data_IF_839894852216
#
_entry.id   IF_839894852216
#
_cell.length_a   1.000
_cell.length_b   1.000
_cell.length_c   1.000
_cell.angle_alpha   90.00
_cell.angle_beta   90.00
_cell.angle_gamma   90.00
#
_symmetry.space_group_name_H-M   'P 1'
#
loop_
_entity.id
_entity.type
_entity.pdbx_description
1 polymer ?
#
# COMPACT_ATOMS: atom_id res chain seq x y z
N UNK A 1 -3.92 6.19 22.69
CA UNK A 1 -2.82 7.62 22.84
C UNK A 1 -1.62 6.99 21.13
N UNK A 2 -1.28 8.01 20.70
CA UNK A 2 -0.38 8.00 19.80
C UNK A 2 0.96 7.93 19.93
N UNK A 3 1.77 8.22 21.29
CA UNK A 3 2.60 7.95 22.25
C UNK A 3 3.53 6.53 22.14
N UNK A 4 3.39 5.63 21.00
CA UNK A 4 3.51 4.44 20.93
C UNK A 4 5.16 4.38 19.92
N UNK A 5 6.04 3.39 20.11
CA UNK A 5 6.87 2.93 19.52
C UNK A 5 6.63 1.56 18.77
N UNK A 6 6.15 1.00 17.95
CA UNK A 6 6.06 -0.20 17.41
C UNK A 6 6.82 -0.06 16.16
N UNK A 7 7.33 -1.41 16.18
CA UNK A 7 8.23 -1.91 14.98
C UNK A 7 7.36 -2.22 14.12
N UNK A 8 7.69 -1.96 12.71
CA UNK A 8 7.51 -2.93 11.62
C UNK A 8 8.01 -3.79 11.46
N UNK A 9 7.02 -4.89 11.23
CA UNK A 9 8.04 -6.60 11.04
C UNK A 9 8.67 -6.84 10.29
N UNK A 10 8.46 -6.01 9.33
CA UNK A 10 9.44 -6.59 7.74
C UNK A 10 11.20 -5.23 7.86
N UNK A 11 10.52 -4.43 8.68
CA UNK A 11 12.33 -3.80 9.20
C UNK A 11 13.14 -5.00 9.75
N UNK A 12 12.47 -5.74 10.51
CA UNK A 12 13.51 -6.67 11.47
C UNK A 12 13.03 -8.45 11.38
N UNK A 13 13.21 -8.54 10.31
CA UNK A 13 13.18 -9.82 9.97
C UNK A 13 14.20 -10.87 11.06
N UNK A 14 13.66 -12.04 11.31
CA UNK A 14 14.57 -13.57 12.34
C UNK A 14 14.30 -12.45 13.60
N UNK A 15 14.01 -11.53 13.76
CA UNK A 15 13.63 -10.99 15.11
C UNK A 15 13.01 -11.68 15.91
N UNK A 16 12.92 -12.52 17.51
CA UNK A 16 11.52 -12.91 18.01
C UNK A 16 10.73 -11.77 18.41
N UNK A 17 9.40 -12.05 17.90
CA UNK A 17 8.22 -11.25 18.17
C UNK A 17 8.16 -10.46 19.72
N UNK A 18 8.44 -11.19 20.67
CA UNK A 18 8.32 -10.99 21.87
C UNK A 18 9.25 -9.64 21.93
N UNK A 19 10.54 -9.20 21.81
CA UNK A 19 11.49 -8.05 21.73
C UNK A 19 10.81 -7.31 20.92
N UNK A 20 9.94 -7.47 20.21
CA UNK A 20 8.57 -5.98 18.71
C UNK A 20 7.73 -5.43 19.43
N UNK A 21 7.23 -6.04 21.11
CA UNK A 21 6.30 -6.11 21.21
C UNK A 21 5.93 -4.17 21.53
N UNK A 22 4.81 -3.59 21.33
CA UNK A 22 4.57 -2.29 21.59
C UNK A 22 4.92 -1.36 22.83
N UNK A 23 5.38 -0.76 22.92
CA UNK A 23 6.07 0.26 24.11
C UNK A 23 5.61 1.52 24.46
N UNK A 24 5.12 1.76 25.69
CA UNK A 24 4.58 3.22 25.49
C UNK A 24 5.85 3.82 25.60
N UNK A 25 6.02 5.12 24.80
CA UNK A 25 6.56 6.11 25.05
C UNK A 25 6.33 7.29 26.27
N UNK A 26 4.97 7.24 26.75
CA UNK A 26 4.69 7.99 28.00
C UNK A 26 3.94 7.19 29.02
N UNK A 27 3.77 7.47 29.76
CA UNK A 27 2.75 6.51 30.77
C UNK A 27 1.41 6.55 30.68
N UNK A 28 0.58 7.61 30.19
CA UNK A 28 -0.47 8.14 29.53
C UNK A 28 -0.79 6.93 28.30
N UNK A 29 0.07 6.58 27.78
CA UNK A 29 -0.03 5.69 26.33
C UNK A 29 -0.01 4.19 26.67
N UNK A 30 0.23 3.61 28.06
CA UNK A 30 0.44 2.66 28.71
C UNK A 30 -0.66 1.82 28.57
N UNK A 31 -2.02 2.28 28.79
CA UNK A 31 -2.89 1.50 28.70
C UNK A 31 -3.29 0.62 27.35
N UNK A 32 -3.18 2.12 26.23
CA UNK A 32 -2.99 1.55 24.68
C UNK A 32 -2.02 0.09 24.28
N UNK A 33 -0.42 0.53 25.11
CA UNK A 33 0.00 -0.07 24.50
C UNK A 33 -0.16 -2.07 25.13
N UNK A 34 -0.98 -1.85 26.25
CA UNK A 34 -0.81 -3.21 26.63
C UNK A 34 -2.49 -3.46 26.11
N UNK A 35 -3.29 -2.92 25.44
CA UNK A 35 -4.23 -3.58 24.52
C UNK A 35 -3.65 -4.03 23.23
N UNK A 36 -2.92 -3.06 22.92
CA UNK A 36 -2.33 -3.90 21.39
C UNK A 36 -1.17 -4.59 21.15
N UNK A 37 -0.63 -5.40 22.58
CA UNK A 37 -0.25 -6.22 23.12
C UNK A 37 -0.96 -7.20 23.25
N UNK A 38 -2.24 -6.90 23.95
CA UNK A 38 -3.58 -8.45 23.94
C UNK A 38 -3.48 -8.48 23.01
N UNK A 39 -4.19 -8.06 21.68
CA UNK A 39 -4.70 -7.65 20.60
C UNK A 39 -3.70 -9.14 19.69
N UNK A 40 -2.24 -8.73 19.59
CA UNK A 40 -1.30 -9.86 19.32
C UNK A 40 -1.69 -11.10 19.82
N UNK A 41 -1.34 -10.85 20.91
CA UNK A 41 -1.24 -12.34 21.73
C UNK A 41 -2.62 -13.48 21.15
N UNK A 42 -3.85 -12.37 21.44
CA UNK A 42 -4.99 -12.56 21.69
C UNK A 42 -5.02 -13.19 19.97
N UNK A 43 -4.62 -12.69 18.69
CA UNK A 43 -4.86 -13.21 17.43
C UNK A 43 -3.78 -14.43 17.06
N UNK A 44 -2.85 -14.78 17.71
CA UNK A 44 -1.86 -15.41 18.05
C UNK A 44 -2.69 -16.83 18.04
N UNK A 45 -3.13 -16.90 19.49
CA UNK A 45 -4.10 -17.92 19.98
C UNK A 45 -5.03 -18.53 18.98
N UNK A 46 -5.74 -16.84 17.96
CA UNK A 46 -7.17 -17.30 17.43
C UNK A 46 -6.83 -18.17 15.74
N UNK A 47 -5.62 -17.76 15.77
CA UNK A 47 -5.43 -17.71 14.30
C UNK A 47 -4.82 -19.17 14.16
N UNK A 48 -4.04 -19.85 15.38
CA UNK A 48 -3.40 -21.21 15.27
C UNK A 48 -4.22 -22.23 14.87
N UNK A 49 -5.20 -22.26 15.13
CA UNK A 49 -6.40 -23.35 14.50
C UNK A 49 -7.20 -23.28 14.05
N UNK A 50 -7.22 -21.77 13.06
CA UNK A 50 -8.22 -21.50 12.17
C UNK A 50 -8.27 -22.46 10.90
N UNK A 51 -9.47 -22.92 10.62
CA UNK A 51 -9.79 -24.04 9.72
C UNK A 51 -8.95 -22.96 8.40
N UNK A 52 -9.42 -22.05 8.11
CA UNK A 52 -8.33 -21.63 6.80
C UNK A 52 -6.79 -22.10 6.69
N UNK A 53 -6.02 -21.17 7.95
CA UNK A 53 -4.89 -21.77 8.27
C UNK A 53 -4.44 -23.00 8.16
N UNK A 54 -5.35 -23.78 8.72
CA UNK A 54 -4.65 -25.42 8.38
C UNK A 54 -5.10 -26.08 7.31
N UNK A 55 -6.13 -25.41 6.47
CA UNK A 55 -6.16 -25.56 4.75
C UNK A 55 -4.70 -25.22 3.97
N UNK A 56 -4.51 -23.62 4.49
CA UNK A 56 -3.60 -22.71 3.64
C UNK A 56 -2.06 -24.01 4.26
N UNK A 57 -1.66 -24.12 5.34
CA UNK A 57 -0.32 -24.92 5.90
C UNK A 57 -0.62 -26.42 4.97
N UNK A 58 -1.85 -27.26 5.02
CA UNK A 58 -2.02 -28.43 3.92
C UNK A 58 -1.39 -28.12 2.30
N UNK A 59 -1.90 -26.85 1.73
CA UNK A 59 -1.23 -26.37 0.83
C UNK A 59 -0.02 -26.06 0.39
N UNK A 60 0.81 -26.19 1.58
CA UNK A 60 2.18 -25.66 1.09
C UNK A 60 2.58 -24.10 1.75
N UNK A 61 1.16 -23.54 2.34
CA UNK A 61 1.52 -22.15 2.25
C UNK A 61 1.44 -21.55 3.21
N UNK A 62 1.90 -20.03 3.99
CA UNK A 62 2.16 -19.53 4.97
C UNK A 62 0.43 -19.39 5.77
N UNK A 63 0.79 -19.62 6.81
CA UNK A 63 -0.44 -19.14 7.54
C UNK A 63 -0.05 -17.52 8.13
N UNK A 64 -1.61 -17.51 8.10
CA UNK A 64 -1.50 -16.27 8.85
C UNK A 64 -1.72 -16.49 10.15
N UNK A 65 -0.19 -16.00 10.78
CA UNK A 65 -0.08 -16.30 12.37
C UNK A 65 -0.40 -14.98 13.69
N UNK A 66 -0.82 -14.01 13.20
CA UNK A 66 -0.36 -12.65 14.23
C UNK A 66 -1.15 -11.51 13.20
N UNK A 67 -1.88 -10.55 13.82
CA UNK A 67 -2.07 -9.28 13.89
C UNK A 67 -1.15 -8.24 14.01
N UNK A 68 -0.83 -7.79 13.17
CA UNK A 68 0.86 -6.75 13.92
C UNK A 68 0.42 -5.16 14.02
N UNK A 69 -0.09 -4.45 14.89
CA UNK A 69 -0.37 -2.63 14.50
C UNK A 69 0.92 -2.08 14.69
N UNK A 70 0.87 -0.97 13.80
CA UNK A 70 2.43 -0.07 14.19
C UNK A 70 1.94 0.41 12.63
N UNK A 71 2.73 2.16 12.49
CA UNK A 71 2.45 3.50 11.61
C UNK A 71 1.30 3.44 12.29
N UNK A 72 1.18 3.74 13.91
CA UNK A 72 -0.59 4.53 14.34
C UNK A 72 0.02 6.03 14.23
N UNK A 73 -1.36 6.77 14.14
CA UNK A 73 -1.13 7.88 14.17
C UNK A 73 -2.70 9.21 14.83
N UNK A 74 -2.65 10.02 14.34
CA UNK A 74 -3.93 10.85 14.81
C UNK A 74 -4.43 10.35 13.10
N UNK A 75 -6.01 10.78 12.94
CA UNK A 75 -6.63 11.36 11.56
C UNK A 75 -6.11 12.72 11.35
N UNK A 76 -5.12 12.45 9.89
CA UNK A 76 -4.70 13.68 9.02
C UNK A 76 -5.87 14.48 8.95
N UNK A 77 -5.71 15.81 8.93
CA UNK A 77 -5.93 17.06 8.91
C UNK A 77 -5.42 17.58 7.43
N UNK A 78 -5.83 16.69 6.20
CA UNK A 78 -5.23 17.34 4.87
C UNK A 78 -5.94 18.28 3.90
N UNK A 79 -5.34 19.33 3.65
CA UNK A 79 -5.98 19.83 2.93
C UNK A 79 -6.17 19.31 1.13
N UNK A 80 -7.19 19.35 0.51
CA UNK A 80 -7.48 18.88 -0.55
C UNK A 80 -6.56 19.40 -1.73
N UNK A 81 -5.91 18.60 -2.71
CA UNK A 81 -4.93 18.80 -3.50
C UNK A 81 -5.57 20.01 -4.28
N UNK A 82 -7.07 19.64 -4.72
CA UNK A 82 -7.93 20.94 -5.43
C UNK A 82 -7.88 22.30 -4.74
N UNK A 83 -7.67 22.34 -3.90
CA UNK A 83 -8.04 23.43 -3.13
C UNK A 83 -6.26 24.49 -2.71
N UNK A 84 -5.08 22.97 -3.07
CA UNK A 84 -3.88 23.35 -2.90
C UNK A 84 -3.20 23.95 -4.21
N UNK A 85 -4.00 23.07 -4.89
CA UNK A 85 -3.72 23.43 -6.63
C UNK A 85 -5.02 24.14 -7.34
N UNK A 86 -5.57 25.13 -7.51
CA UNK A 86 -6.68 25.55 -7.80
C UNK A 86 -7.01 25.30 -9.91
N UNK A 87 -5.62 24.64 -10.32
CA UNK A 87 -5.55 23.86 -11.81
C UNK A 87 -6.12 22.77 -11.37
N UNK A 88 -5.95 21.64 -10.89
CA UNK A 88 -6.76 20.34 -10.91
C UNK A 88 -8.03 20.72 -10.09
N UNK A 89 -8.84 20.44 -11.08
CA UNK A 89 -10.03 20.56 -10.57
C UNK A 89 -10.75 19.34 -10.18
N UNK A 90 -10.66 18.36 -11.01
CA UNK A 90 -10.77 16.59 -10.98
C UNK A 90 -9.36 15.56 -10.98
N UNK A 91 -9.01 15.16 -10.01
CA UNK A 91 -8.14 14.07 -9.87
C UNK A 91 -8.21 12.86 -9.68
N UNK A 92 -7.65 11.97 -9.96
CA UNK A 92 -7.54 10.34 -9.67
C UNK A 92 -6.45 10.06 -8.73
N UNK A 93 -6.36 8.61 -8.68
CA UNK A 93 -5.44 7.72 -7.62
C UNK A 93 -5.47 6.68 -8.33
N UNK A 94 -4.54 5.83 -8.94
CA UNK A 94 -5.08 4.50 -8.97
C UNK A 94 -3.58 3.66 -8.61
N UNK A 95 -4.46 2.62 -7.26
CA UNK A 95 -2.94 2.02 -6.75
C UNK A 95 -4.00 0.45 -6.30
N UNK A 96 -3.05 -0.44 -5.47
CA UNK A 96 -3.23 -1.79 -4.88
C UNK A 96 -2.92 -1.46 -3.52
N UNK A 97 -2.31 -0.49 -3.10
CA UNK A 97 -2.08 -0.33 -1.63
C UNK A 97 -3.15 0.56 -0.85
N UNK A 98 -3.37 0.23 -0.14
CA UNK A 98 -4.40 0.54 1.16
C UNK A 98 -3.70 1.85 1.55
N UNK A 99 -2.93 1.87 2.14
CA UNK A 99 -1.96 3.43 2.43
C UNK A 99 -2.31 4.46 1.67
N UNK A 100 -1.92 3.75 0.66
CA UNK A 100 -1.82 4.87 -1.02
C UNK A 100 -3.36 5.55 -1.02
N UNK A 101 -4.02 4.67 -1.48
CA UNK A 101 -5.79 4.94 -1.61
C UNK A 101 -6.55 5.56 -0.15
N UNK A 102 -5.68 5.54 0.84
CA UNK A 102 -6.38 6.15 1.76
C UNK A 102 -5.50 7.66 1.98
N UNK A 103 -4.61 8.24 1.51
CA UNK A 103 -3.92 9.32 1.41
C UNK A 103 -4.39 10.06 -0.02
N UNK A 104 -5.31 9.38 -0.92
CA UNK A 104 -5.76 9.81 -2.25
C UNK A 104 -7.13 10.05 -2.16
N UNK A 105 -7.92 9.35 -0.92
CA UNK A 105 -8.85 9.94 -0.57
C UNK A 105 -9.15 10.95 0.60
N UNK A 106 -7.82 11.33 0.95
CA UNK A 106 -7.59 12.54 2.19
C UNK A 106 -6.83 13.76 1.09
N UNK A 107 -6.79 13.16 0.45
CA UNK A 107 -6.04 14.57 -0.90
C UNK A 107 -7.41 14.77 -1.64
N UNK A 108 -8.91 14.46 -1.79
CA UNK A 108 -9.65 14.39 -2.31
C UNK A 108 -10.12 13.82 -3.91
N UNK A 109 -8.77 12.52 -3.92
CA UNK A 109 -9.01 12.35 -5.48
C UNK A 109 -9.72 11.40 -5.39
N UNK A 110 -10.40 10.83 -6.43
CA UNK A 110 -11.22 9.78 -6.51
C UNK A 110 -10.27 8.49 -7.11
N UNK A 111 -10.45 7.54 -6.03
CA UNK A 111 -9.88 6.32 -5.99
C UNK A 111 -10.11 5.36 -6.97
N UNK A 112 -9.43 4.67 -7.76
CA UNK A 112 -10.12 3.67 -9.08
C UNK A 112 -9.72 2.54 -8.88
N UNK A 113 -10.40 1.09 -8.82
CA UNK A 113 -10.53 0.09 -8.77
C UNK A 113 -9.87 -0.40 -9.78
N UNK A 114 -8.68 -1.12 -10.12
CA UNK A 114 -8.64 -2.20 -11.05
C UNK A 114 -8.68 -3.83 -11.03
N UNK A 115 -9.09 -4.37 -11.79
CA UNK A 115 -9.27 -5.60 -11.51
C UNK A 115 -7.94 -6.39 -11.99
N UNK A 116 -7.06 -7.40 -10.74
CA UNK A 116 -5.87 -7.86 -11.09
C UNK A 116 -4.80 -6.59 -10.30
N UNK A 117 -4.87 -5.68 -10.27
CA UNK A 117 -4.09 -4.88 -9.51
C UNK A 117 -3.76 -5.09 -8.10
N UNK A 118 -2.30 -5.73 -8.12
CA UNK A 118 -1.76 -5.95 -6.41
C UNK A 118 -0.68 -5.06 -6.30
N UNK A 119 0.21 -4.98 -5.37
CA UNK A 119 1.24 -4.36 -4.90
C UNK A 119 2.66 -4.91 -5.59
N UNK A 120 2.25 -6.38 -5.50
CA UNK A 120 3.61 -6.86 -6.52
C UNK A 120 3.92 -6.94 -7.67
N UNK A 121 4.97 -8.13 -7.93
CA UNK A 121 5.60 -7.59 -9.53
C UNK A 121 4.68 -7.91 -10.45
N UNK A 122 3.74 -9.29 -10.17
CA UNK A 122 2.25 -9.71 -10.87
C UNK A 122 1.25 -8.83 -10.95
N UNK A 123 1.53 -7.36 -10.65
CA UNK A 123 0.67 -6.31 -10.38
C UNK A 123 -0.42 -6.51 -12.53
N UNK A 124 -1.13 -6.05 -12.78
CA UNK A 124 -2.21 -6.01 -13.60
C UNK A 124 -1.41 -4.56 -14.08
N UNK A 125 -0.32 -4.33 -14.92
CA UNK A 125 0.15 -2.58 -15.53
C UNK A 125 -0.66 -2.36 -16.52
N UNK A 126 -1.19 -2.93 -17.50
CA UNK A 126 -1.95 -2.70 -18.57
C UNK A 126 -3.28 -1.66 -18.17
N UNK A 127 -3.84 -3.55 -17.47
CA UNK A 127 -5.37 -2.21 -16.71
C UNK A 127 -4.97 -1.40 -15.93
N UNK A 128 -3.44 -1.11 -15.29
CA UNK A 128 -3.51 0.43 -14.38
C UNK A 128 -3.01 1.31 -15.30
N UNK A 129 -2.45 1.41 -16.62
CA UNK A 129 -2.41 1.81 -17.49
C UNK A 129 -3.48 2.74 -18.15
N UNK A 130 -4.31 1.77 -18.40
CA UNK A 130 -5.63 2.22 -19.27
C UNK A 130 -6.39 2.87 -18.28
N UNK A 131 -6.67 2.41 -16.99
CA UNK A 131 -7.75 3.38 -16.41
C UNK A 131 -7.14 4.70 -16.09
N UNK A 132 -5.77 4.82 -16.18
CA UNK A 132 -4.83 6.40 -16.02
C UNK A 132 -5.61 6.89 -17.28
N UNK A 133 -5.53 6.64 -18.82
CA UNK A 133 -5.55 7.16 -19.79
C UNK A 133 -7.15 7.44 -19.56
N UNK A 134 -7.98 6.27 -19.10
CA UNK A 134 -9.41 6.87 -18.99
C UNK A 134 -10.07 7.91 -17.99
N UNK A 135 -8.90 8.16 -16.99
CA UNK A 135 -9.21 9.17 -15.86
C UNK A 135 -8.33 10.44 -16.38
N UNK A 136 -7.20 10.64 -16.92
CA UNK A 136 -7.13 12.06 -17.95
C UNK A 136 -8.47 12.45 -18.85
N UNK A 137 -8.97 11.64 -20.06
CA UNK A 137 -9.63 12.22 -20.75
C UNK A 137 -10.91 13.16 -20.07
N UNK A 138 -11.20 12.39 -18.49
CA UNK A 138 -12.51 13.58 -18.05
C UNK A 138 -11.45 14.28 -16.86
N UNK A 139 -10.39 14.07 -16.21
CA UNK A 139 -9.22 14.87 -15.21
C UNK A 139 -8.53 15.31 -15.91
N UNK A 140 -7.91 16.14 -14.49
CA UNK A 140 -6.79 16.94 -15.13
C UNK A 140 -5.55 16.65 -14.41
N UNK A 141 -5.63 15.33 -13.34
CA UNK A 141 -4.59 14.48 -12.37
C UNK A 141 -4.45 12.95 -12.22
N UNK A 142 -3.70 12.23 -12.56
CA UNK A 142 -3.37 11.44 -12.01
C UNK A 142 -2.37 10.85 -11.31
N UNK A 143 -2.29 10.36 -10.22
CA UNK A 143 -1.83 9.54 -9.79
C UNK A 143 -1.61 8.41 -9.80
N UNK A 144 -0.43 7.49 -10.71
CA UNK A 144 -0.54 6.44 -10.55
C UNK A 144 0.61 5.43 -9.94
N UNK A 145 0.42 4.49 -8.95
CA UNK A 145 0.95 3.96 -8.38
C UNK A 145 1.03 2.53 -8.55
N UNK A 146 2.61 2.21 -8.71
CA UNK A 146 3.03 0.75 -8.62
C UNK A 146 4.19 0.58 -7.82
N UNK A 147 4.51 -0.26 -7.04
CA UNK A 147 5.06 -0.85 -5.84
C UNK A 147 5.97 -2.07 -6.25
N UNK A 148 5.97 -2.65 -7.47
CA UNK A 148 6.64 -3.76 -7.81
C UNK A 148 7.60 -4.10 -7.83
N UNK A 149 8.60 -2.87 -8.44
CA UNK A 149 9.96 -2.21 -8.17
C UNK A 149 10.82 -2.34 -6.74
N UNK A 150 9.82 -1.83 -5.74
CA UNK A 150 10.14 -1.25 -4.28
C UNK A 150 9.78 -2.73 -3.72
N UNK A 151 9.01 -3.76 -3.87
CA UNK A 151 8.77 -4.48 -3.60
C UNK A 151 10.10 -5.73 -3.90
N UNK A 152 10.55 -5.74 -5.21
CA UNK A 152 11.61 -6.64 -5.68
C UNK A 152 12.96 -6.02 -4.95
N UNK A 153 13.09 -4.58 -4.59
CA UNK A 153 14.32 -4.10 -3.88
C UNK A 153 13.97 -4.53 -2.16
N UNK A 154 12.91 -4.86 -2.07
CA UNK A 154 13.17 -5.21 -0.28
C UNK A 154 13.80 -7.21 -0.20
N UNK A 155 13.41 -7.58 -1.49
CA UNK A 155 13.26 -8.88 -1.94
C UNK A 155 15.02 -9.37 -1.81
N UNK A 156 15.45 -8.05 -2.06
CA UNK A 156 17.49 -8.16 -2.86
C UNK A 156 17.54 -8.51 -4.15
N UNK A 157 16.22 -8.89 -5.04
CA UNK A 157 16.33 -9.36 -6.14
C UNK A 157 16.74 -8.68 -7.08
N UNK A 158 18.07 -8.70 -7.94
CA UNK A 158 18.19 -7.37 -8.89
C UNK A 158 17.56 -8.02 -10.21
N UNK A 159 17.90 -9.35 -10.22
CA UNK A 159 17.10 -9.86 -12.00
C UNK A 159 15.69 -9.52 -11.56
N UNK A 160 15.01 -9.75 -11.01
CA UNK A 160 13.25 -9.05 -10.95
C UNK A 160 12.95 -7.71 -10.68
N UNK A 161 14.21 -6.80 -9.67
CA UNK A 161 14.22 -5.78 -9.77
C UNK A 161 14.46 -5.17 -11.17
N UNK A 162 15.43 -5.06 -12.09
CA UNK A 162 15.51 -4.98 -13.83
C UNK A 162 14.04 -4.94 -14.52
N UNK A 163 13.42 -6.56 -14.68
CA UNK A 163 12.63 -7.03 -14.80
C UNK A 163 10.95 -5.58 -14.66
N UNK A 164 10.96 -5.48 -13.04
CA UNK A 164 9.51 -4.88 -12.34
C UNK A 164 10.05 -3.53 -13.23
N UNK A 165 11.27 -2.50 -13.58
CA UNK A 165 11.60 -1.63 -14.12
C UNK A 165 11.14 -1.74 -15.55
N UNK A 166 11.39 -2.50 -16.29
CA UNK A 166 11.14 -2.73 -17.92
C UNK A 166 10.10 -3.07 -18.49
N UNK A 167 9.02 -3.59 -17.34
CA UNK A 167 7.81 -3.83 -17.26
C UNK A 167 7.12 -2.49 -16.75
N UNK A 168 7.43 -1.97 -15.63
CA UNK A 168 6.85 -0.42 -15.90
C UNK A 168 6.90 0.74 -17.09
N UNK A 169 8.01 0.45 -17.39
CA UNK A 169 8.38 1.21 -18.67
C UNK A 169 7.80 0.66 -19.68
N UNK A 170 7.71 -0.46 -20.15
CA UNK A 170 7.12 -1.14 -21.30
C UNK A 170 5.50 -1.29 -21.44
N UNK A 171 4.56 -1.45 -20.15
CA UNK A 171 3.88 -2.15 -19.92
C UNK A 171 2.79 -0.95 -19.36
N UNK A 172 3.19 -0.06 -18.95
CA UNK A 172 2.54 1.52 -18.10
C UNK A 172 2.52 2.35 -18.98
N UNK A 173 4.25 2.83 -18.78
CA UNK A 173 4.81 4.28 -19.32
C UNK A 173 4.47 4.43 -20.65
N UNK A 174 5.06 3.54 -21.26
CA UNK A 174 4.62 3.56 -23.05
C UNK A 174 3.86 3.80 -23.34
N UNK A 175 2.64 2.95 -22.77
CA UNK A 175 1.28 2.93 -23.54
C UNK A 175 0.24 4.24 -22.72
N UNK A 176 0.89 5.13 -21.80
CA UNK A 176 0.62 5.99 -21.30
C UNK A 176 0.50 7.59 -22.33
N UNK A 177 2.19 7.25 -22.84
CA UNK A 177 2.66 8.28 -23.73
C UNK A 177 2.11 8.20 -25.25
N UNK A 178 2.40 7.38 -25.33
CA UNK A 178 1.76 6.86 -26.80
C UNK A 178 -0.05 7.15 -27.34
N UNK A 179 -0.56 7.17 -26.05
CA UNK A 179 -1.95 7.62 -25.52
C UNK A 179 -2.17 9.30 -25.70
N UNK A 180 -1.17 10.00 -24.71
CA UNK A 180 -1.42 11.06 -25.15
C UNK A 180 -0.70 11.91 -26.02
N UNK A 181 0.07 11.37 -26.90
CA UNK A 181 1.80 11.87 -27.67
C UNK A 181 0.58 13.54 -28.62
N UNK A 182 -0.43 12.77 -29.12
CA UNK A 182 -1.71 13.75 -29.62
C UNK A 182 -2.54 14.54 -29.65
N UNK A 183 -2.57 14.84 -28.29
CA UNK A 183 -2.99 15.65 -27.38
C UNK A 183 -2.66 17.33 -27.21
N UNK A 184 -4.01 17.96 -27.49
CA UNK A 184 -3.51 19.53 -27.94
C UNK A 184 -2.93 20.57 -26.44
N UNK A 185 -3.65 19.75 -25.69
CA UNK A 185 -2.83 19.80 -24.15
C UNK A 185 -1.95 19.53 -23.59
N UNK A 186 -1.22 20.06 -23.24
CA UNK A 186 0.53 19.52 -22.26
C UNK A 186 -0.08 18.44 -21.40
N UNK A 187 0.34 17.56 -21.34
CA UNK A 187 0.21 16.60 -20.59
C UNK A 187 1.90 15.98 -19.98
#
# INVERSE_FOLDING_TARGET
NKHLHCTPPHDVPGTPFRDCMVKAEVPEAQETADLLNRLILESQRLLADHPLNIRRMKEGRDAANSIWPWGGGNRPAMVPLTETYPQIKKGAVITAVDLIRGIGRYAGLQVIDVEGATGLYDTNYEGKAQAAIEALKDGDFVYLHVEASDEADHDGNVELKLQTIENLDRRAIGPILEAVKDWEEPV
#
